data_IF_723911697553
#
_entry.id   IF_723911697553
#
_cell.length_a   1.000
_cell.length_b   1.000
_cell.length_c   1.000
_cell.angle_alpha   90.00
_cell.angle_beta   90.00
_cell.angle_gamma   90.00
#
_symmetry.space_group_name_H-M   'P 1'
#
loop_
_entity.id
_entity.type
_entity.pdbx_description
1 polymer ?
#
# COMPACT_ATOMS: atom_id res chain seq x y z
N UNK A 1 11.52 10.38 -15.59
CA UNK A 1 12.80 11.39 -15.57
C UNK A 1 13.83 10.91 -14.12
N UNK A 2 12.96 10.47 -13.15
CA UNK A 2 13.57 9.83 -11.67
C UNK A 2 14.72 8.64 -12.46
N UNK A 3 14.06 7.50 -12.71
CA UNK A 3 14.92 6.55 -13.16
C UNK A 3 15.99 6.72 -14.19
N UNK A 4 15.59 7.52 -15.27
CA UNK A 4 16.41 8.15 -15.91
C UNK A 4 18.04 8.51 -15.45
N UNK A 5 17.82 9.80 -14.62
CA UNK A 5 18.93 9.81 -13.44
C UNK A 5 19.65 8.94 -13.02
N UNK A 6 18.85 8.04 -12.30
CA UNK A 6 19.54 6.90 -11.23
C UNK A 6 20.26 5.97 -12.65
N UNK A 7 20.02 5.54 -13.37
CA UNK A 7 20.48 4.69 -14.75
C UNK A 7 21.63 5.79 -14.69
N UNK A 8 22.11 6.96 -14.88
CA UNK A 8 22.97 7.75 -15.55
C UNK A 8 23.71 7.58 -14.58
N UNK A 9 23.52 7.54 -13.12
CA UNK A 9 24.75 7.32 -11.76
C UNK A 9 25.09 5.87 -11.90
N UNK A 10 24.46 4.91 -12.05
CA UNK A 10 25.11 3.55 -12.13
C UNK A 10 26.05 3.16 -13.56
N UNK A 11 25.25 3.88 -14.63
CA UNK A 11 26.29 3.53 -15.51
C UNK A 11 27.09 4.53 -15.50
N UNK A 12 27.94 5.58 -14.49
CA UNK A 12 29.23 6.46 -14.54
C UNK A 12 29.53 5.84 -13.16
N UNK A 13 28.80 4.95 -12.35
CA UNK A 13 29.46 4.19 -11.16
C UNK A 13 30.03 2.97 -11.73
N UNK A 14 29.72 2.40 -12.47
CA UNK A 14 30.38 1.23 -13.28
C UNK A 14 31.38 1.32 -14.17
N UNK A 15 31.75 2.83 -15.18
CA UNK A 15 33.10 3.12 -15.72
C UNK A 15 33.89 3.49 -14.40
N UNK A 16 33.71 4.39 -13.19
CA UNK A 16 34.91 4.79 -12.06
C UNK A 16 35.27 3.15 -11.51
N UNK A 17 34.59 2.25 -11.26
CA UNK A 17 35.17 0.95 -10.71
C UNK A 17 35.78 0.22 -11.84
N UNK A 18 35.06 0.52 -13.08
CA UNK A 18 36.44 -0.39 -14.17
C UNK A 18 37.84 0.35 -14.45
N UNK A 19 37.73 1.93 -13.93
CA UNK A 19 39.10 2.61 -14.12
C UNK A 19 40.42 2.15 -13.12
N UNK A 20 39.45 2.15 -11.91
CA UNK A 20 40.24 2.09 -10.52
C UNK A 20 39.95 0.21 -10.37
N UNK A 21 39.84 -0.06 -10.43
CA UNK A 21 39.44 -1.72 -9.67
C UNK A 21 39.77 -2.95 -11.42
N UNK A 22 40.13 -2.42 -12.24
CA UNK A 22 40.41 -3.38 -13.44
C UNK A 22 39.16 -3.84 -14.07
N UNK A 23 39.51 -5.38 -14.13
CA UNK A 23 38.12 -5.88 -14.44
C UNK A 23 36.90 -6.44 -13.47
N UNK A 24 37.56 -5.63 -11.88
CA UNK A 24 36.23 -6.29 -11.23
C UNK A 24 34.82 -5.00 -10.93
N UNK A 25 34.16 -5.31 -11.37
CA UNK A 25 32.91 -5.00 -12.24
C UNK A 25 31.91 -5.01 -10.91
N UNK A 26 31.44 -4.19 -9.71
CA UNK A 26 30.48 -4.33 -9.04
C UNK A 26 28.90 -5.46 -8.98
N UNK A 27 28.68 -5.89 -8.67
CA UNK A 27 27.52 -6.82 -8.34
C UNK A 27 26.70 -5.89 -8.30
N UNK A 28 25.59 -5.98 -9.11
CA UNK A 28 24.45 -5.51 -8.99
C UNK A 28 23.24 -6.15 -8.16
N UNK A 29 22.59 -6.34 -7.63
CA UNK A 29 21.02 -6.82 -6.55
C UNK A 29 19.91 -5.83 -6.20
N UNK A 30 18.79 -5.93 -7.52
CA UNK A 30 18.04 -5.30 -7.35
C UNK A 30 16.93 -6.38 -6.37
N UNK A 31 15.93 -5.39 -6.09
CA UNK A 31 14.55 -6.26 -5.16
C UNK A 31 13.46 -5.09 -5.66
N UNK A 32 12.42 -5.85 -6.04
CA UNK A 32 11.05 -5.31 -6.46
C UNK A 32 10.03 -6.33 -6.05
N UNK A 33 8.91 -5.67 -5.48
CA UNK A 33 7.41 -6.80 -4.94
C UNK A 33 6.48 -6.56 -6.34
N UNK A 34 6.61 -5.45 -6.96
CA UNK A 34 5.15 -5.26 -8.39
C UNK A 34 6.33 -5.13 -9.68
N UNK A 35 6.66 -5.60 -10.00
CA UNK A 35 7.10 -5.19 -11.46
C UNK A 35 6.74 -6.28 -12.42
N UNK A 36 6.43 -6.07 -13.57
CA UNK A 36 5.88 -7.33 -14.49
C UNK A 36 6.95 -7.11 -15.55
N UNK A 37 8.05 -6.36 -15.96
CA UNK A 37 9.39 -7.02 -16.53
C UNK A 37 10.71 -6.52 -15.69
N UNK A 38 11.04 -7.34 -14.73
CA UNK A 38 12.02 -7.54 -14.02
C UNK A 38 13.50 -6.61 -14.62
N UNK A 39 13.63 -7.91 -15.81
CA UNK A 39 14.78 -8.18 -16.34
C UNK A 39 15.19 -7.23 -17.46
N UNK A 40 14.13 -6.34 -18.14
CA UNK A 40 13.87 -5.35 -19.04
C UNK A 40 14.31 -4.16 -17.99
N UNK A 41 13.63 -4.02 -17.29
CA UNK A 41 13.71 -2.82 -16.48
C UNK A 41 15.17 -2.52 -15.62
N UNK A 42 16.00 -3.41 -15.32
CA UNK A 42 17.05 -3.88 -14.53
C UNK A 42 18.37 -3.54 -15.49
N UNK A 43 18.08 -4.05 -17.00
CA UNK A 43 18.65 -3.61 -17.84
C UNK A 43 19.10 -2.41 -18.53
N UNK A 44 17.55 -1.33 -18.42
CA UNK A 44 17.62 -0.27 -18.72
C UNK A 44 18.29 1.11 -18.03
N UNK A 45 17.87 0.30 -16.16
CA UNK A 45 18.52 1.00 -15.19
C UNK A 45 19.90 0.62 -15.07
N UNK A 46 20.97 -0.33 -15.44
CA UNK A 46 22.19 -1.11 -15.42
C UNK A 46 23.05 -1.03 -16.46
N UNK A 47 22.29 -1.24 -17.62
CA UNK A 47 22.82 -1.33 -18.78
C UNK A 47 23.63 -2.79 -18.80
N UNK A 48 22.91 -4.20 -17.94
CA UNK A 48 23.25 -5.38 -17.88
C UNK A 48 22.45 -6.55 -17.58
N UNK A 49 22.45 -7.58 -18.44
CA UNK A 49 21.53 -8.34 -18.02
C UNK A 49 21.48 -8.91 -17.04
N UNK A 50 20.03 -9.36 -16.39
CA UNK A 50 20.00 -9.74 -15.10
C UNK A 50 19.31 -11.25 -15.45
N UNK A 51 19.73 -12.10 -13.95
CA UNK A 51 19.19 -13.51 -13.95
C UNK A 51 18.23 -13.14 -12.88
N UNK A 52 16.59 -13.17 -13.27
CA UNK A 52 15.23 -12.95 -12.53
C UNK A 52 15.23 -14.06 -11.47
N UNK A 53 14.92 -14.06 -10.54
CA UNK A 53 14.57 -15.39 -9.10
C UNK A 53 12.68 -14.34 -8.91
N UNK A 54 11.97 -15.35 -9.50
CA UNK A 54 10.74 -14.81 -9.69
C UNK A 54 9.78 -15.89 -8.55
N UNK A 55 10.47 -16.74 -7.78
CA UNK A 55 10.14 -17.83 -6.58
C UNK A 55 10.75 -17.34 -5.83
N UNK A 56 10.34 -16.48 -4.77
CA UNK A 56 10.91 -16.01 -3.85
C UNK A 56 10.31 -17.29 -2.35
N UNK A 57 9.41 -18.18 -2.31
CA UNK A 57 9.50 -19.31 -1.77
C UNK A 57 8.76 -18.67 -0.28
N UNK A 58 8.57 -17.71 0.09
CA UNK A 58 7.71 -17.28 1.07
C UNK A 58 6.13 -17.85 1.01
N UNK A 59 5.95 -17.67 2.24
CA UNK A 59 4.39 -18.29 2.50
C UNK A 59 3.39 -17.35 1.90
N UNK A 60 2.67 -18.22 1.45
CA UNK A 60 1.61 -16.83 0.88
C UNK A 60 0.21 -17.41 1.05
N UNK A 61 -0.96 -16.90 1.97
CA UNK A 61 -2.14 -17.44 2.41
C UNK A 61 -2.92 -17.14 0.97
N UNK A 62 -4.29 -17.02 1.27
CA UNK A 62 -5.51 -16.93 -0.22
C UNK A 62 -5.80 -15.76 0.37
N UNK A 63 -5.46 -15.22 -0.95
CA UNK A 63 -5.97 -13.97 -1.51
C UNK A 63 -6.95 -13.69 -2.02
N UNK A 64 -8.12 -12.53 -2.03
CA UNK A 64 -9.31 -12.14 -2.14
C UNK A 64 -9.14 -10.66 -2.88
N UNK A 65 -9.05 -10.67 -4.08
CA UNK A 65 -9.62 -8.98 -4.75
C UNK A 65 -10.48 -8.83 -5.26
N UNK A 66 -11.45 -8.09 -4.62
CA UNK A 66 -12.36 -7.52 -4.88
C UNK A 66 -12.59 -6.30 -5.67
N UNK A 67 -13.55 -6.32 -7.09
CA UNK A 67 -14.04 -5.49 -7.45
C UNK A 67 -15.37 -4.59 -7.05
N UNK A 68 -15.57 -3.33 -6.03
CA UNK A 68 -16.75 -3.09 -5.44
C UNK A 68 -17.09 -1.75 -6.08
N UNK A 69 -18.45 -2.48 -6.78
CA UNK A 69 -19.18 -0.77 -6.93
C UNK A 69 -20.24 -0.51 -6.30
N UNK A 70 -20.02 0.39 -5.59
CA UNK A 70 -21.39 1.03 -5.14
C UNK A 70 -22.71 0.65 -5.43
N UNK A 71 -23.51 0.23 -4.37
CA UNK A 71 -24.94 0.03 -4.29
C UNK A 71 -25.82 1.32 -4.97
N UNK A 72 -26.42 1.30 -5.85
CA UNK A 72 -27.36 2.40 -6.41
C UNK A 72 -28.32 2.78 -5.51
N UNK A 73 -28.26 4.39 -5.03
CA UNK A 73 -29.03 4.78 -4.62
C UNK A 73 -30.55 5.46 -5.06
N UNK A 74 -30.62 5.55 -6.56
CA UNK A 74 -31.57 5.86 -7.57
C UNK A 74 -31.08 5.26 -8.76
N UNK A 75 -32.60 3.83 -9.13
CA UNK A 75 -32.11 3.11 -10.20
C UNK A 75 -32.21 3.99 -11.34
N UNK A 76 -33.16 4.74 -11.68
CA UNK A 76 -34.17 5.87 -12.72
C UNK A 76 -32.78 6.44 -13.14
N UNK A 77 -32.03 7.21 -12.00
CA UNK A 77 -31.18 8.12 -12.56
C UNK A 77 -29.68 7.59 -12.70
N UNK A 78 -29.40 6.85 -12.31
CA UNK A 78 -28.15 5.53 -12.46
C UNK A 78 -27.33 5.92 -11.37
N UNK A 79 -27.64 6.93 -10.52
CA UNK A 79 -26.84 7.28 -8.73
C UNK A 79 -26.76 6.38 -8.26
N UNK A 80 -24.96 6.40 -8.11
CA UNK A 80 -24.41 5.20 -7.23
C UNK A 80 -24.39 5.89 -5.73
N UNK A 81 -24.33 5.36 -4.72
CA UNK A 81 -23.67 6.01 -3.51
C UNK A 81 -22.06 6.31 -3.34
N UNK A 82 -22.15 7.25 -2.92
CA UNK A 82 -20.32 7.92 -2.99
C UNK A 82 -19.57 6.92 -2.46
N UNK A 83 -18.71 6.82 -3.31
CA UNK A 83 -17.30 5.90 -2.90
C UNK A 83 -16.94 6.16 -1.93
N UNK A 84 -16.41 7.25 -0.90
CA UNK A 84 -16.31 7.72 0.06
C UNK A 84 -16.67 7.41 1.45
N UNK A 85 -18.36 7.51 1.15
CA UNK A 85 -19.28 7.03 2.00
C UNK A 85 -18.91 5.50 2.47
N UNK A 86 -19.44 4.83 1.36
CA UNK A 86 -19.18 3.11 0.93
C UNK A 86 -18.05 2.92 1.59
N UNK A 87 -16.98 3.50 1.37
CA UNK A 87 -15.49 2.90 1.62
C UNK A 87 -15.35 3.32 3.43
N UNK A 88 -16.10 4.18 3.97
CA UNK A 88 -16.31 4.13 5.40
C UNK A 88 -17.03 3.51 6.05
N UNK A 89 -18.23 2.65 5.47
CA UNK A 89 -19.16 1.41 5.96
C UNK A 89 -18.19 0.62 5.59
N UNK A 90 -17.60 0.39 4.58
CA UNK A 90 -16.71 -1.13 4.85
C UNK A 90 -15.67 -0.92 5.84
N UNK A 91 -14.91 0.06 5.90
CA UNK A 91 -13.89 0.14 6.69
C UNK A 91 -14.24 0.10 8.11
N UNK A 92 -15.35 0.70 8.36
CA UNK A 92 -16.10 0.70 9.51
C UNK A 92 -16.37 -1.13 10.20
N UNK A 93 -17.29 -1.49 9.39
CA UNK A 93 -17.69 -3.48 9.24
C UNK A 93 -16.52 -3.90 9.64
N UNK A 94 -15.42 -3.78 8.86
CA UNK A 94 -14.18 -4.67 8.99
C UNK A 94 -13.36 -4.71 10.25
N UNK A 95 -13.41 -3.44 10.54
CA UNK A 95 -12.69 -2.80 11.88
C UNK A 95 -13.58 -3.32 13.06
N UNK A 96 -15.04 -3.50 12.54
CA UNK A 96 -16.16 -3.89 14.39
C UNK A 96 -15.65 -5.55 14.09
N UNK A 97 -15.66 -6.04 13.05
CA UNK A 97 -15.48 -7.61 13.00
C UNK A 97 -14.14 -7.71 13.20
N UNK A 98 -13.51 -7.20 13.67
CA UNK A 98 -12.01 -7.29 14.05
C UNK A 98 -10.92 -7.84 13.37
N UNK A 99 -11.34 -7.26 12.03
CA UNK A 99 -10.16 -7.35 10.35
C UNK A 99 -9.67 -6.17 10.31
N UNK A 100 -8.09 -5.86 10.99
CA UNK A 100 -7.21 -5.41 10.44
C UNK A 100 -6.93 -4.73 9.31
N UNK A 101 -7.55 -3.56 9.25
CA UNK A 101 -7.88 -2.57 7.95
C UNK A 101 -6.96 -1.55 7.61
N UNK A 102 -6.21 -1.69 6.48
CA UNK A 102 -5.61 -0.31 6.05
C UNK A 102 -6.57 0.31 4.49
N UNK A 103 -7.19 1.56 4.51
CA UNK A 103 -7.96 2.30 3.33
C UNK A 103 -6.92 3.19 3.04
N UNK A 104 -6.71 3.35 1.65
CA UNK A 104 -5.94 3.71 0.90
C UNK A 104 -6.62 5.38 0.32
N UNK A 105 -6.54 6.54 0.11
CA UNK A 105 -7.32 7.53 -0.23
C UNK A 105 -6.41 8.08 -1.24
N UNK A 106 -6.96 9.02 -2.49
CA UNK A 106 -5.96 9.63 -2.97
C UNK A 106 -5.53 11.10 -2.86
N UNK A 107 -6.41 11.65 -1.65
CA UNK A 107 -5.96 13.15 -1.15
C UNK A 107 -6.28 12.72 0.30
N UNK A 108 -5.35 13.58 0.76
CA UNK A 108 -5.52 13.64 2.24
C UNK A 108 -6.38 14.09 3.17
N UNK A 109 -7.47 14.85 2.13
CA UNK A 109 -8.45 15.23 2.73
C UNK A 109 -9.26 14.09 2.71
N UNK A 110 -9.52 13.25 1.78
CA UNK A 110 -10.45 11.91 1.65
C UNK A 110 -9.92 10.91 2.51
N UNK A 111 -8.40 11.38 3.30
CA UNK A 111 -8.36 9.98 4.39
C UNK A 111 -8.74 10.45 5.23
N UNK A 112 -8.73 11.62 5.86
CA UNK A 112 -9.40 13.01 7.08
C UNK A 112 -10.77 12.00 7.55
N UNK A 113 -11.42 12.45 5.99
CA UNK A 113 -12.80 12.52 6.03
C UNK A 113 -13.70 10.64 6.47
N UNK A 114 -12.86 9.88 5.57
CA UNK A 114 -12.84 8.42 5.86
C UNK A 114 -12.50 8.62 7.51
N UNK A 115 -11.77 8.85 7.96
CA UNK A 115 -11.22 8.74 9.51
C UNK A 115 -12.71 8.90 10.64
N UNK A 116 -13.12 10.77 9.97
CA UNK A 116 -14.25 11.30 10.40
C UNK A 116 -15.10 10.43 10.67
N UNK A 117 -15.74 9.87 9.26
CA UNK A 117 -16.94 9.20 9.15
C UNK A 117 -17.28 7.69 10.12
N UNK A 118 -15.66 7.13 9.69
CA UNK A 118 -15.92 5.49 10.45
C UNK A 118 -16.02 6.18 11.92
N UNK A 119 -15.02 7.04 13.02
CA UNK A 119 -14.96 7.24 13.76
C UNK A 119 -16.50 7.95 14.67
N UNK A 120 -16.94 8.43 13.87
CA UNK A 120 -19.08 8.54 13.98
C UNK A 120 -19.53 7.46 14.33
N UNK A 121 -19.21 6.79 13.42
CA UNK A 121 -20.12 5.52 13.19
C UNK A 121 -19.42 4.32 14.51
N UNK A 122 -18.46 4.13 14.80
CA UNK A 122 -17.68 4.11 15.82
C UNK A 122 -18.52 4.31 16.90
N UNK A 123 -18.37 4.95 17.53
CA UNK A 123 -18.93 6.19 18.69
C UNK A 123 -19.89 5.54 18.92
N UNK A 124 -20.97 5.26 17.86
CA UNK A 124 -22.40 4.75 18.15
C UNK A 124 -22.88 3.11 18.46
N UNK A 125 -21.78 2.60 17.48
CA UNK A 125 -21.79 1.05 17.74
C UNK A 125 -20.68 0.23 18.07
N UNK A 126 -19.68 0.66 18.44
CA UNK A 126 -18.28 0.29 19.03
C UNK A 126 -17.42 0.97 19.54
N UNK A 127 -17.89 2.01 20.81
CA UNK A 127 -16.54 2.99 21.14
C UNK A 127 -15.38 3.09 21.95
N UNK A 128 -15.27 1.65 22.16
CA UNK A 128 -14.12 1.10 22.49
C UNK A 128 -12.90 1.35 21.17
N UNK A 129 -13.40 1.09 20.14
CA UNK A 129 -12.62 1.18 18.28
C UNK A 129 -12.71 2.19 18.38
N UNK A 130 -13.27 3.57 18.74
CA UNK A 130 -12.57 4.45 18.12
C UNK A 130 -11.67 5.34 17.94
N UNK A 131 -10.65 5.25 18.94
CA UNK A 131 -9.32 5.72 19.23
C UNK A 131 -8.46 4.80 18.95
N UNK A 132 -8.83 3.61 18.35
CA UNK A 132 -8.22 2.33 17.77
C UNK A 132 -8.02 2.50 16.38
N UNK A 133 -8.30 3.32 15.65
CA UNK A 133 -8.44 4.01 14.03
C UNK A 133 -7.61 5.57 14.01
N UNK A 134 -6.47 5.52 13.41
CA UNK A 134 -5.79 6.95 12.45
C UNK A 134 -6.21 6.83 11.24
N UNK A 135 -5.32 8.49 11.36
CA UNK A 135 -4.85 8.88 9.67
C UNK A 135 -3.60 8.66 9.36
N UNK A 136 -3.20 8.08 8.08
CA UNK A 136 -1.69 8.04 8.25
C UNK A 136 -1.42 9.06 6.65
N UNK A 137 -0.62 10.21 6.86
CA UNK A 137 -0.69 10.90 5.37
C UNK A 137 1.31 11.91 5.96
N UNK A 138 1.76 11.90 4.45
CA UNK A 138 3.19 12.85 4.64
C UNK A 138 3.39 13.95 5.72
N UNK A 139 2.08 14.45 5.56
CA UNK A 139 1.82 15.73 6.25
C UNK A 139 2.52 15.46 8.33
N UNK A 140 2.26 14.31 8.40
CA UNK A 140 2.69 14.55 10.01
C UNK A 140 3.73 14.64 9.99
N UNK A 141 4.68 14.93 11.25
CA UNK A 141 5.27 15.19 11.79
C UNK A 141 6.01 13.65 12.13
N UNK A 142 7.41 14.08 11.77
CA UNK A 142 8.33 11.98 12.36
C UNK A 142 7.88 11.52 13.40
N UNK A 143 7.61 12.20 14.61
CA UNK A 143 7.05 11.53 15.75
C UNK A 143 5.69 10.93 15.94
N UNK A 144 4.93 11.85 15.10
CA UNK A 144 3.78 11.35 15.08
C UNK A 144 3.29 9.94 14.12
N UNK A 145 3.96 10.08 13.01
CA UNK A 145 4.10 9.21 12.04
C UNK A 145 4.19 7.50 12.98
N UNK A 146 5.79 7.78 13.52
CA UNK A 146 6.28 6.93 14.01
C UNK A 146 5.85 5.88 15.31
N UNK A 147 4.86 7.40 15.98
CA UNK A 147 3.86 6.45 16.73
C UNK A 147 2.68 5.44 16.40
N UNK A 148 2.08 6.32 15.10
CA UNK A 148 1.17 5.52 14.67
C UNK A 148 1.59 4.27 13.92
N UNK A 149 2.98 3.95 13.39
CA UNK A 149 3.41 2.90 12.90
C UNK A 149 3.86 1.82 13.84
N UNK A 150 4.02 2.21 15.16
CA UNK A 150 4.43 1.59 16.18
C UNK A 150 2.87 1.13 17.07
N UNK A 151 2.06 1.94 16.83
CA UNK A 151 0.80 1.51 17.46
C UNK A 151 0.06 0.03 16.16
N UNK A 152 0.10 0.53 15.29
CA UNK A 152 -0.52 -0.17 13.84
C UNK A 152 0.63 -1.85 14.37
N UNK A 153 2.13 -1.72 14.13
CA UNK A 153 2.59 -3.13 14.36
C UNK A 153 1.99 -3.75 15.94
N UNK A 154 1.67 -2.98 17.00
CA UNK A 154 1.65 -3.25 17.85
C UNK A 154 0.66 -3.51 18.24
N UNK A 155 -0.68 -4.02 16.99
CA UNK A 155 -2.07 -4.23 17.41
C UNK A 155 -2.96 -3.26 18.19
N UNK A 156 -2.21 -2.04 18.86
CA UNK A 156 -3.21 -0.92 19.55
C UNK A 156 -4.03 -0.38 18.51
N UNK A 157 -3.30 0.02 16.92
CA UNK A 157 -4.18 0.51 16.13
C UNK A 157 -4.94 -0.76 15.27
N UNK A 158 -6.24 -0.87 14.63
CA UNK A 158 -7.15 -2.09 13.62
C UNK A 158 -7.00 -1.43 12.62
N UNK A 159 -7.28 0.03 12.79
CA UNK A 159 -7.52 0.42 11.62
C UNK A 159 -6.67 2.07 11.09
N UNK A 160 -6.18 1.46 9.58
CA UNK A 160 -5.76 3.25 9.34
C UNK A 160 -6.21 3.71 8.12
N UNK A 161 -6.51 5.06 8.11
CA UNK A 161 -6.84 5.66 6.48
C UNK A 161 -5.44 6.21 6.53
N UNK A 162 -5.17 5.87 4.83
CA UNK A 162 -4.23 6.27 4.47
C UNK A 162 -3.88 6.92 3.02
N UNK A 163 -3.49 7.63 2.72
CA UNK A 163 -2.65 7.92 1.02
C UNK A 163 -1.99 7.29 0.63
N UNK A 164 -0.63 7.88 -0.43
CA UNK A 164 0.13 6.47 -0.81
C UNK A 164 1.20 6.59 -0.16
N UNK A 165 1.41 7.10 0.97
CA UNK A 165 2.40 7.42 2.13
C UNK A 165 2.54 5.75 2.72
N UNK A 166 1.76 5.13 2.73
CA UNK A 166 1.61 3.17 3.54
C UNK A 166 1.81 2.93 1.86
N UNK A 167 1.95 3.14 0.52
CA UNK A 167 2.25 2.03 0.05
C UNK A 167 3.44 1.53 0.13
N UNK A 168 4.40 2.42 -0.12
CA UNK A 168 6.15 1.99 0.29
C UNK A 168 6.65 2.16 1.39
N UNK A 169 8.29 1.87 1.36
CA UNK A 169 8.93 2.22 2.39
C UNK A 169 8.41 1.76 3.90
N UNK A 170 7.52 1.28 4.36
CA UNK A 170 7.23 1.09 5.45
C UNK A 170 6.72 -0.81 5.52
N UNK A 171 7.40 -1.84 5.94
CA UNK A 171 6.49 -2.54 6.40
C UNK A 171 5.73 -2.69 7.42
N UNK A 172 4.51 -2.67 7.36
CA UNK A 172 2.92 -2.95 7.87
C UNK A 172 2.40 -3.76 7.91
N UNK A 173 3.19 -4.83 9.04
CA UNK A 173 2.74 -6.24 9.07
C UNK A 173 1.44 -6.50 9.68
N UNK A 174 0.63 -7.59 9.62
CA UNK A 174 -0.43 -8.25 9.82
C UNK A 174 -1.42 -7.26 9.96
N UNK A 175 -1.72 -6.59 8.91
CA UNK A 175 -2.91 -6.28 7.99
C UNK A 175 -4.09 -7.38 7.37
N UNK A 176 -5.35 -7.69 7.57
CA UNK A 176 -5.65 -8.43 7.20
C UNK A 176 -6.78 -8.46 5.52
N UNK A 177 -7.34 -6.81 5.81
CA UNK A 177 -8.03 -6.01 4.62
C UNK A 177 -6.76 -4.99 4.17
N UNK A 178 -7.30 -4.58 2.57
CA UNK A 178 -6.93 -3.47 2.26
C UNK A 178 -8.15 -2.90 1.41
N UNK A 179 -8.32 -1.56 1.49
CA UNK A 179 -9.59 -1.17 0.79
C UNK A 179 -8.84 0.38 0.21
N UNK A 180 -8.82 -0.12 -1.13
CA UNK A 180 -8.52 1.01 -2.25
C UNK A 180 -9.99 2.03 -2.62
N UNK A 181 -9.72 3.16 -1.96
CA UNK A 181 -10.87 4.47 -2.81
C UNK A 181 -10.70 4.75 -3.91
N UNK A 182 -11.28 4.19 -4.86
CA UNK A 182 -11.12 4.52 -6.06
C UNK A 182 -9.78 3.81 -6.92
N UNK A 183 -9.28 3.98 -8.05
CA UNK A 183 -8.46 3.47 -8.61
C UNK A 183 -7.21 3.95 -8.35
N UNK A 184 -5.67 3.96 -8.22
CA UNK A 184 -4.87 4.61 -8.04
C UNK A 184 -3.99 5.49 -8.72
N UNK A 185 -4.67 5.04 -10.05
CA UNK A 185 -3.33 5.66 -11.54
C UNK A 185 -3.17 5.07 -12.02
N UNK A 186 -2.11 3.77 -11.56
CA UNK A 186 -1.27 2.70 -12.01
C UNK A 186 -1.80 1.33 -11.35
N UNK A 187 -1.18 0.49 -12.04
CA UNK A 187 -1.46 -1.10 -11.88
C UNK A 187 -0.34 -1.63 -10.73
N UNK A 188 0.99 -0.90 -11.05
CA UNK A 188 1.70 -1.09 -9.80
C UNK A 188 1.05 -0.31 -8.41
N UNK A 189 0.90 0.30 -8.08
CA UNK A 189 0.42 1.25 -7.27
C UNK A 189 -0.88 0.36 -6.33
N UNK A 190 -2.09 0.17 -7.65
CA UNK A 190 -2.89 -0.86 -7.27
C UNK A 190 -2.22 -2.00 -6.31
N UNK A 191 -1.69 -2.61 -6.97
CA UNK A 191 -0.67 -3.95 -6.37
C UNK A 191 0.39 -3.79 -5.14
N UNK A 192 0.80 -2.67 -4.98
CA UNK A 192 1.10 -2.12 -3.64
C UNK A 192 0.64 -1.51 -2.70
N UNK A 193 -0.43 -1.38 -2.55
CA UNK A 193 -1.78 -0.77 -1.96
C UNK A 193 -2.57 -2.44 -1.87
N UNK A 194 -2.85 -3.03 -2.50
CA UNK A 194 -3.62 -4.25 -2.07
C UNK A 194 -2.22 -5.70 -1.57
N UNK A 195 -1.16 -5.46 -1.94
CA UNK A 195 -0.36 -6.73 -1.30
C UNK A 195 0.02 -5.81 0.30
N UNK A 196 -0.58 -4.62 0.60
CA UNK A 196 -0.44 -4.41 2.65
C UNK A 196 -0.99 -4.92 3.01
N UNK A 197 -1.88 -5.34 2.64
CA UNK A 197 -3.20 -6.93 3.40
C UNK A 197 -2.47 -8.74 3.22
N UNK A 198 -2.46 -9.45 3.96
CA UNK A 198 -1.55 -11.03 3.59
C UNK A 198 -0.52 -11.20 4.27
N UNK A 199 0.21 -10.56 4.69
CA UNK A 199 1.62 -10.98 4.87
C UNK A 199 1.08 -12.49 5.71
N UNK A 200 2.22 -13.66 5.20
CA UNK A 200 2.16 -14.30 5.94
C UNK A 200 1.55 -15.67 5.01
N UNK A 201 0.68 -16.42 6.29
CA UNK A 201 -0.56 -17.70 5.78
C UNK A 201 -1.85 -17.02 5.76
N UNK A 202 -1.87 -16.41 6.57
CA UNK A 202 -3.30 -15.79 6.70
C UNK A 202 -4.22 -15.34 5.58
N UNK A 203 -5.42 -15.53 5.83
CA UNK A 203 -6.20 -14.96 4.52
C UNK A 203 -6.02 -13.30 4.64
N UNK A 204 -6.28 -13.25 3.24
CA UNK A 204 -6.09 -11.48 3.23
C UNK A 204 -7.48 -10.91 1.86
N UNK A 205 -7.91 -10.03 2.28
CA UNK A 205 -9.31 -9.23 0.81
C UNK A 205 -8.32 -8.03 0.93
N UNK A 206 -8.49 -7.94 -0.23
CA UNK A 206 -8.15 -6.45 -1.02
C UNK A 206 -9.44 -6.31 -1.85
N UNK A 207 -9.93 -4.96 -1.70
CA UNK A 207 -11.03 -4.26 -2.67
C UNK A 207 -10.90 -2.53 -3.13
N UNK A 208 -11.35 -2.73 -4.52
CA UNK A 208 -11.32 -1.80 -5.02
C UNK A 208 -12.91 -0.78 -5.97
#
# INVERSE_FOLDING_TARGET
VFGSQVACVLRRLRRVCALYQGKAAPVFIATSATIANPAEHFELLTGLAAEVISDDGSPHGPRTFALWNPPFVDKARMARRSANHEAADLFTQLVSGGVRTIAFARARVVAELLLRYSRGQLSKTRPELTERIAAYRAGYMADDRRRIERDLFGGRLVGVTATTALELGIDVGGLDASLLVGYPGTIASMWQQAGRAGRGSDPALSML
#
